data_IF_299443029534
#
_entry.id   IF_299443029534
#
_cell.length_a   1.000
_cell.length_b   1.000
_cell.length_c   1.000
_cell.angle_alpha   90.00
_cell.angle_beta   90.00
_cell.angle_gamma   90.00
#
_symmetry.space_group_name_H-M   'P 1'
#
loop_
_entity.id
_entity.type
_entity.pdbx_description
1 polymer ?
#
# COMPACT_ATOMS: atom_id res chain seq x y z
N UNK A 1 51.06 53.91 23.68
CA UNK A 1 50.35 53.79 22.31
C UNK A 1 50.05 52.13 22.07
N UNK A 2 48.91 52.07 22.90
CA UNK A 2 48.72 50.12 22.90
C UNK A 2 47.45 50.14 22.08
N UNK A 3 48.03 49.16 20.58
CA UNK A 3 46.59 49.15 19.30
C UNK A 3 45.28 48.27 20.41
N UNK A 4 44.28 48.47 20.04
CA UNK A 4 43.04 47.88 20.28
C UNK A 4 43.32 46.01 19.71
N UNK A 5 42.33 45.50 20.30
CA UNK A 5 42.36 43.92 19.58
C UNK A 5 41.30 44.17 18.75
N UNK A 6 41.28 42.92 17.66
CA UNK A 6 39.77 42.78 16.88
C UNK A 6 38.93 42.58 17.16
N UNK A 7 37.64 42.76 16.51
CA UNK A 7 36.35 42.14 17.57
C UNK A 7 36.06 40.75 16.33
N UNK A 8 36.04 39.82 17.10
CA UNK A 8 35.39 38.24 16.25
C UNK A 8 33.76 38.57 15.79
N UNK A 9 33.63 37.69 14.73
CA UNK A 9 32.34 37.85 14.32
C UNK A 9 31.57 36.50 14.85
N UNK A 10 30.58 36.98 15.77
CA UNK A 10 29.74 36.15 16.84
C UNK A 10 28.99 35.16 15.36
N UNK A 11 28.93 33.28 15.89
CA UNK A 11 28.85 32.96 14.80
C UNK A 11 27.23 32.80 15.09
N UNK A 12 26.04 33.58 14.41
CA UNK A 12 24.87 33.49 14.86
C UNK A 12 23.81 32.10 15.03
N UNK A 13 24.10 31.40 16.05
CA UNK A 13 23.06 30.41 15.88
C UNK A 13 21.95 30.79 15.75
N UNK A 14 22.00 29.68 14.23
CA UNK A 14 20.61 29.65 13.24
C UNK A 14 19.37 28.74 14.07
N UNK A 15 18.88 29.92 14.82
CA UNK A 15 17.14 29.46 15.23
C UNK A 15 17.02 28.74 13.99
N UNK A 16 16.69 27.80 13.65
CA UNK A 16 16.28 26.99 12.54
C UNK A 16 14.15 27.27 12.82
N UNK A 17 14.14 28.11 11.98
CA UNK A 17 12.27 28.03 12.69
C UNK A 17 11.93 26.84 13.08
N UNK A 18 11.23 26.91 13.95
CA UNK A 18 10.05 25.72 14.24
C UNK A 18 9.43 25.47 13.10
N UNK A 19 8.68 26.19 12.66
CA UNK A 19 7.84 26.65 11.40
C UNK A 19 8.34 25.80 10.44
N UNK A 20 9.71 25.93 10.30
CA UNK A 20 10.99 25.11 8.83
C UNK A 20 10.80 23.47 9.60
N UNK A 21 10.90 23.18 10.67
CA UNK A 21 11.10 21.80 11.14
C UNK A 21 9.56 21.28 10.65
N UNK A 22 8.58 21.67 11.35
CA UNK A 22 7.02 21.33 11.43
C UNK A 22 7.00 21.74 9.53
N UNK A 23 7.20 21.93 8.70
CA UNK A 23 7.46 21.82 7.21
C UNK A 23 8.32 20.81 6.98
N UNK A 24 9.32 20.57 7.09
CA UNK A 24 9.61 19.54 6.71
C UNK A 24 9.36 17.93 7.31
N UNK A 25 8.87 18.05 8.42
CA UNK A 25 8.09 16.63 8.54
C UNK A 25 6.85 16.76 8.55
N UNK A 26 5.89 17.52 7.98
CA UNK A 26 4.90 17.26 6.86
C UNK A 26 5.12 17.11 5.23
N UNK A 27 6.15 17.86 4.55
CA UNK A 27 7.04 16.86 3.58
C UNK A 27 7.00 15.48 3.63
N UNK A 28 7.56 15.06 5.19
CA UNK A 28 8.39 13.84 4.50
C UNK A 28 7.22 12.58 4.94
N UNK A 29 5.94 13.24 5.70
CA UNK A 29 4.77 12.33 6.28
C UNK A 29 3.98 12.21 4.74
N UNK A 30 3.95 13.56 4.10
CA UNK A 30 3.22 13.21 2.88
C UNK A 30 3.84 12.10 1.48
N UNK A 31 5.42 12.40 1.76
CA UNK A 31 6.41 11.73 0.91
C UNK A 31 6.55 10.18 1.44
N UNK A 32 5.92 10.09 2.40
CA UNK A 32 6.43 8.28 3.25
C UNK A 32 5.36 7.45 2.60
N UNK A 33 4.23 8.58 2.63
CA UNK A 33 2.66 7.33 1.92
C UNK A 33 2.98 7.50 0.60
N UNK A 34 3.65 8.15 -0.44
CA UNK A 34 3.99 7.84 -1.64
C UNK A 34 4.75 6.94 -1.41
N UNK A 35 5.90 6.55 -1.05
CA UNK A 35 6.94 5.31 -0.89
C UNK A 35 6.50 3.98 -0.87
N UNK A 36 5.22 4.27 -0.10
CA UNK A 36 5.04 3.00 0.67
C UNK A 36 4.18 2.28 -0.63
N UNK A 37 4.16 2.86 -1.99
CA UNK A 37 3.09 2.58 -3.03
C UNK A 37 4.60 1.63 -3.69
N UNK A 38 5.39 1.36 -3.05
CA UNK A 38 6.52 0.43 -3.79
C UNK A 38 5.58 -0.40 -4.86
N UNK A 39 6.10 -0.41 -5.73
CA UNK A 39 5.36 -1.33 -7.10
C UNK A 39 4.83 -2.60 -6.68
N UNK A 40 3.83 -3.01 -5.97
CA UNK A 40 3.83 -4.54 -5.11
C UNK A 40 3.65 -5.57 -6.23
N UNK A 41 4.48 -6.44 -6.65
CA UNK A 41 4.72 -7.04 -7.21
C UNK A 41 3.08 -7.60 -7.54
N UNK A 42 2.37 -7.58 -8.98
CA UNK A 42 1.15 -8.07 -9.38
C UNK A 42 0.52 -6.82 -9.13
N UNK A 43 0.59 -5.76 -9.03
CA UNK A 43 -0.46 -4.28 -9.11
C UNK A 43 -1.11 -4.14 -10.06
N UNK A 44 -0.31 -4.05 -11.43
CA UNK A 44 -0.67 -4.40 -12.74
C UNK A 44 -1.91 -5.55 -12.83
N UNK A 45 -1.38 -7.16 -12.56
CA UNK A 45 -2.38 -8.19 -12.98
C UNK A 45 -3.44 -7.53 -11.95
N UNK A 46 -3.46 -7.41 -10.96
CA UNK A 46 -4.40 -7.05 -10.14
C UNK A 46 -5.43 -5.73 -10.63
N UNK A 47 -4.85 -4.64 -11.50
CA UNK A 47 -5.68 -4.35 -12.38
C UNK A 47 -6.21 -4.45 -13.30
N UNK A 48 -5.78 -5.60 -13.80
CA UNK A 48 -6.28 -6.31 -15.28
C UNK A 48 -7.31 -7.06 -14.85
N UNK A 49 -7.33 -7.94 -13.50
CA UNK A 49 -8.24 -8.42 -13.26
C UNK A 49 -9.42 -7.87 -12.48
N UNK A 50 -9.02 -6.72 -12.28
CA UNK A 50 -10.27 -5.67 -11.97
C UNK A 50 -10.95 -5.13 -12.94
N UNK A 51 -10.20 -5.04 -14.38
CA UNK A 51 -11.34 -4.50 -15.08
C UNK A 51 -11.87 -5.83 -16.01
N UNK A 52 -11.59 -6.84 -15.43
CA UNK A 52 -12.23 -8.37 -16.12
C UNK A 52 -13.52 -8.24 -15.19
N UNK A 53 -13.72 -8.55 -14.11
CA UNK A 53 -14.80 -7.71 -13.34
C UNK A 53 -15.47 -7.11 -13.86
N UNK A 54 -15.02 -5.87 -14.30
CA UNK A 54 -16.05 -4.79 -14.51
C UNK A 54 -16.78 -4.89 -15.73
N UNK A 55 -16.23 -5.60 -16.81
CA UNK A 55 -16.59 -6.17 -18.12
C UNK A 55 -17.75 -7.24 -17.69
N UNK A 56 -17.67 -7.24 -16.27
CA UNK A 56 -19.20 -8.63 -16.03
C UNK A 56 -18.49 -10.22 -16.26
N UNK A 57 -16.87 -10.40 -16.85
CA UNK A 57 -15.82 -11.25 -17.28
C UNK A 57 -15.74 -12.31 -15.86
N UNK A 58 -16.67 -12.54 -14.98
CA UNK A 58 -16.10 -12.74 -13.59
C UNK A 58 -16.00 -13.77 -13.11
N UNK A 59 -16.00 -15.05 -13.61
CA UNK A 59 -15.33 -16.35 -13.98
C UNK A 59 -13.44 -16.36 -14.45
N UNK A 60 -13.34 -15.47 -15.47
CA UNK A 60 -11.46 -15.48 -15.54
C UNK A 60 -11.22 -14.46 -14.62
N UNK A 61 -12.07 -13.50 -13.78
CA UNK A 61 -11.43 -12.80 -12.72
C UNK A 61 -11.30 -13.29 -11.52
N UNK A 62 -11.89 -14.37 -11.53
CA UNK A 62 -12.04 -15.36 -10.23
C UNK A 62 -10.73 -16.35 -10.06
N UNK A 63 -10.48 -16.72 -11.56
CA UNK A 63 -9.57 -17.56 -11.78
C UNK A 63 -8.55 -16.70 -11.39
N UNK A 64 -7.92 -15.89 -12.45
CA UNK A 64 -6.80 -14.47 -12.06
C UNK A 64 -6.54 -14.25 -10.34
N UNK A 65 -7.50 -13.84 -9.91
CA UNK A 65 -7.34 -13.86 -8.24
C UNK A 65 -6.87 -14.50 -7.68
N UNK A 66 -7.29 -16.12 -7.98
CA UNK A 66 -6.59 -16.86 -7.59
C UNK A 66 -4.98 -17.15 -7.36
N UNK A 67 -4.60 -17.20 -8.85
CA UNK A 67 -3.74 -16.89 -9.33
C UNK A 67 -2.93 -15.77 -8.67
N UNK A 68 -3.28 -15.06 -8.30
CA UNK A 68 -2.96 -13.55 -7.22
C UNK A 68 -2.56 -13.84 -6.52
N UNK A 69 -3.22 -14.88 -5.43
CA UNK A 69 -3.44 -15.04 -4.27
C UNK A 69 -2.62 -16.23 -3.97
N UNK A 70 -1.84 -17.15 -5.00
CA UNK A 70 -1.04 -18.24 -4.86
C UNK A 70 0.30 -17.62 -4.88
N UNK A 71 0.76 -16.20 -5.54
CA UNK A 71 1.84 -15.63 -5.63
C UNK A 71 1.79 -14.63 -4.98
N UNK A 72 1.02 -14.26 -3.45
CA UNK A 72 1.07 -13.39 -2.25
C UNK A 72 1.04 -13.76 -1.70
N UNK A 73 1.75 -12.85 -0.16
CA UNK A 73 2.00 -13.09 1.10
C UNK A 73 0.69 -12.70 1.87
N UNK A 74 0.93 -13.49 2.80
CA UNK A 74 -0.13 -12.49 4.20
C UNK A 74 0.20 -11.44 4.28
N UNK A 75 -1.00 -10.44 4.12
CA UNK A 75 -2.23 -10.22 4.02
C UNK A 75 -2.80 -10.31 2.70
N UNK A 76 -1.95 -9.96 1.93
CA UNK A 76 -2.47 -9.65 0.51
C UNK A 76 -3.18 -11.46 -0.20
N UNK A 77 -2.99 -12.04 0.15
CA UNK A 77 -3.07 -13.53 0.07
C UNK A 77 -4.89 -13.59 0.21
N UNK A 78 -4.88 -13.16 1.54
CA UNK A 78 -6.49 -13.12 1.93
C UNK A 78 -7.71 -12.55 1.41
N UNK A 79 -7.39 -10.62 0.71
CA UNK A 79 -7.66 -9.83 -0.19
C UNK A 79 -7.76 -10.70 -1.46
N UNK A 80 -6.96 -11.24 -2.22
CA UNK A 80 -6.78 -11.71 -3.41
C UNK A 80 -8.20 -13.28 -3.13
N UNK A 81 -8.53 -14.05 -2.12
CA UNK A 81 -9.19 -15.02 -2.22
C UNK A 81 -10.49 -14.45 -1.71
N UNK A 82 -10.52 -13.45 -0.91
CA UNK A 82 -11.83 -12.89 -1.14
C UNK A 82 -12.85 -12.30 -2.02
N UNK A 83 -11.65 -11.41 -2.81
CA UNK A 83 -12.22 -11.06 -4.25
C UNK A 83 -12.28 -12.58 -5.48
N UNK A 84 -11.83 -13.18 -5.16
CA UNK A 84 -11.73 -14.55 -5.90
C UNK A 84 -13.39 -15.02 -5.27
N UNK A 85 -13.51 -15.22 -4.16
CA UNK A 85 -14.91 -15.80 -3.85
C UNK A 85 -15.82 -14.79 -4.23
N UNK A 86 -15.88 -13.56 -4.13
CA UNK A 86 -16.90 -12.55 -4.43
C UNK A 86 -17.34 -12.84 -6.24
N UNK A 87 -15.93 -13.19 -6.56
CA UNK A 87 -16.41 -13.30 -8.42
C UNK A 87 -17.33 -14.72 -9.12
N UNK A 88 -16.69 -15.21 -7.87
CA UNK A 88 -17.41 -16.73 -8.02
C UNK A 88 -18.76 -16.61 -7.54
N UNK A 89 -19.36 -16.01 -6.56
CA UNK A 89 -20.35 -16.08 -6.87
C UNK A 89 -21.30 -14.96 -7.79
N UNK A 90 -20.59 -13.66 -7.65
CA UNK A 90 -21.06 -13.06 -8.90
C UNK A 90 -21.00 -13.71 -10.46
N UNK A 91 -20.08 -15.13 -10.49
CA UNK A 91 -20.02 -16.03 -11.51
C UNK A 91 -21.42 -17.20 -12.07
N UNK A 92 -21.99 -17.24 -10.53
CA UNK A 92 -23.18 -18.01 -10.39
C UNK A 92 -22.47 -19.01 -9.60
N UNK A 93 -21.30 -19.44 -9.37
CA UNK A 93 -20.55 -20.79 -8.97
C UNK A 93 -20.60 -20.44 -7.22
N UNK A 94 -21.86 -20.66 -6.54
CA UNK A 94 -21.58 -20.24 -5.23
C UNK A 94 -21.08 -21.54 -4.28
N UNK A 95 -20.96 -22.64 -4.55
CA UNK A 95 -20.12 -23.87 -4.15
C UNK A 95 -18.53 -23.58 -3.72
N UNK A 96 -18.06 -23.20 -5.26
CA UNK A 96 -16.56 -22.49 -5.28
C UNK A 96 -16.13 -21.60 -4.51
N UNK A 97 -17.00 -20.53 -4.56
CA UNK A 97 -16.49 -19.38 -3.67
C UNK A 97 -16.52 -19.93 -2.29
N UNK A 98 -17.30 -20.88 -1.90
CA UNK A 98 -17.86 -21.07 -0.11
C UNK A 98 -16.09 -22.35 0.19
N UNK A 99 -15.43 -22.71 -0.90
CA UNK A 99 -14.35 -23.57 -0.85
C UNK A 99 -13.11 -22.61 -1.30
N UNK A 100 -13.39 -21.52 -2.00
CA UNK A 100 -12.43 -20.30 -1.63
C UNK A 100 -12.16 -19.64 -0.36
N UNK A 101 -13.28 -19.48 -0.02
CA UNK A 101 -13.70 -18.62 1.28
C UNK A 101 -12.78 -19.35 2.30
N UNK A 102 -13.32 -20.68 2.31
CA UNK A 102 -12.59 -21.62 3.34
C UNK A 102 -10.87 -21.69 3.60
N UNK A 103 -10.50 -21.49 2.23
CA UNK A 103 -8.74 -21.43 1.94
C UNK A 103 -8.80 -20.01 2.66
N UNK A 104 -9.62 -19.33 3.50
CA UNK A 104 -9.05 -17.62 3.95
C UNK A 104 -8.80 -17.98 4.94
N UNK A 105 -7.71 -17.28 6.00
CA UNK A 105 -7.12 -17.40 7.14
C UNK A 105 -7.38 -16.07 7.79
N UNK A 106 -8.32 -16.15 8.80
CA UNK A 106 -8.53 -14.90 9.91
C UNK A 106 -7.55 -15.13 10.93
N UNK A 107 -7.10 -14.19 11.32
CA UNK A 107 -6.30 -14.47 12.53
C UNK A 107 -7.06 -14.30 13.76
N UNK A 108 -6.75 -15.03 14.94
CA UNK A 108 -8.08 -14.48 16.15
C UNK A 108 -7.84 -13.27 16.84
N UNK A 109 -8.68 -12.64 16.95
CA UNK A 109 -8.26 -11.13 17.62
C UNK A 109 -8.43 -9.86 16.89
N UNK A 110 -8.86 -10.09 15.59
CA UNK A 110 -9.12 -9.09 14.60
C UNK A 110 -10.52 -8.47 14.93
#
# INVERSE_FOLDING_TARGET
MQPSPPTQPQPRAATIPLLAIVWLLTLTLLGGCAGLQRTAPGASSARQTRALEKAGHYRQAAQAYEELARRASTPQREDFLLRAAHAWSAAGRPAKARTVLAAVHVPPGA
#
